data_IF_030063271898
#
_entry.id   IF_030063271898
#
_cell.length_a   1.000
_cell.length_b   1.000
_cell.length_c   1.000
_cell.angle_alpha   90.00
_cell.angle_beta   90.00
_cell.angle_gamma   90.00
#
_symmetry.space_group_name_H-M   'P 1'
#
loop_
_entity.id
_entity.type
_entity.pdbx_description
1 polymer ?
#
# COMPACT_ATOMS: atom_id res chain seq x y z
N UNK A 1 -9.67 8.85 2.32
CA UNK A 1 -11.36 9.13 2.13
C UNK A 1 -11.74 9.78 0.64
N UNK A 2 -12.82 9.68 0.92
CA UNK A 2 -13.38 10.57 -0.53
C UNK A 2 -14.64 11.05 -0.60
N UNK A 3 -15.06 12.31 -0.87
CA UNK A 3 -15.96 13.31 -0.37
C UNK A 3 -16.36 13.97 -2.09
N UNK A 4 -17.48 13.89 -2.21
CA UNK A 4 -17.88 14.15 -3.87
C UNK A 4 -18.98 15.44 -3.34
N UNK A 5 -19.24 16.34 -4.10
CA UNK A 5 -19.96 17.47 -4.08
C UNK A 5 -20.96 17.55 -5.85
N UNK A 6 -22.15 17.41 -5.61
CA UNK A 6 -22.72 18.23 -6.34
C UNK A 6 -22.74 19.67 -6.66
N UNK A 7 -22.67 20.25 -7.66
CA UNK A 7 -22.66 21.54 -8.08
C UNK A 7 -24.25 22.44 -8.75
N UNK A 8 -24.54 23.39 -8.41
CA UNK A 8 -25.20 24.02 -9.52
C UNK A 8 -24.81 25.11 -10.09
N UNK A 9 -23.02 25.05 -10.33
CA UNK A 9 -22.86 26.40 -11.65
C UNK A 9 -22.34 25.14 -12.73
N UNK A 10 -21.28 25.41 -13.49
CA UNK A 10 -20.43 24.95 -14.17
C UNK A 10 -18.96 25.29 -14.13
N UNK A 11 -18.42 24.18 -13.37
CA UNK A 11 -16.39 24.98 -13.01
C UNK A 11 -16.17 24.81 -14.20
N UNK A 12 -15.08 26.10 -14.45
CA UNK A 12 -13.92 26.42 -15.77
C UNK A 12 -12.53 26.06 -15.31
N UNK A 13 -12.49 25.84 -13.58
CA UNK A 13 -11.38 25.69 -13.08
C UNK A 13 -11.52 24.74 -11.49
N UNK A 14 -10.85 24.07 -11.38
CA UNK A 14 -10.80 23.56 -9.79
C UNK A 14 -10.63 24.67 -8.73
N UNK A 15 -10.33 25.65 -8.88
CA UNK A 15 -10.42 27.13 -8.07
C UNK A 15 -11.89 28.00 -8.11
N UNK A 16 -12.78 27.14 -8.63
CA UNK A 16 -14.20 27.91 -8.79
C UNK A 16 -14.84 27.01 -7.16
N UNK A 17 -14.16 25.60 -6.86
CA UNK A 17 -14.92 24.63 -6.63
C UNK A 17 -14.40 24.90 -4.81
N UNK A 18 -15.68 25.18 -3.89
CA UNK A 18 -15.34 25.41 -2.66
C UNK A 18 -15.55 24.08 -1.82
N UNK A 19 -13.89 23.52 -1.83
CA UNK A 19 -13.58 22.24 -1.04
C UNK A 19 -13.67 22.38 0.53
N UNK A 20 -14.45 23.51 1.25
CA UNK A 20 -14.78 23.53 2.54
C UNK A 20 -15.92 22.99 2.61
N UNK A 21 -17.14 23.62 1.53
CA UNK A 21 -17.91 23.14 1.69
C UNK A 21 -18.34 21.53 2.27
N UNK A 22 -19.59 21.35 3.13
CA UNK A 22 -19.83 20.65 3.68
C UNK A 22 -20.31 19.06 2.33
N UNK A 23 -19.22 18.16 2.20
CA UNK A 23 -19.62 17.60 0.96
C UNK A 23 -21.33 17.08 0.87
N UNK A 24 -21.34 16.10 -0.36
CA UNK A 24 -22.80 15.30 -0.84
C UNK A 24 -22.88 13.98 -0.16
N UNK A 25 -21.28 13.67 -0.09
CA UNK A 25 -21.46 12.60 -0.09
C UNK A 25 -19.93 12.02 0.55
N UNK A 26 -19.52 11.49 1.25
CA UNK A 26 -18.32 11.00 2.24
C UNK A 26 -18.35 9.39 1.91
N UNK A 27 -17.07 9.09 1.95
CA UNK A 27 -17.15 7.64 1.74
C UNK A 27 -15.63 7.15 1.74
N UNK A 28 -15.09 5.72 1.46
CA UNK A 28 -14.08 5.51 1.30
C UNK A 28 -13.37 4.69 -0.22
N UNK A 29 -12.48 4.81 -0.73
CA UNK A 29 -12.27 4.19 -2.06
C UNK A 29 -11.12 3.52 -1.92
N UNK A 30 -10.98 2.57 -2.31
CA UNK A 30 -9.75 1.82 -2.52
C UNK A 30 -8.55 2.08 -3.17
N UNK A 31 -8.68 2.32 -4.49
CA UNK A 31 -8.21 3.16 -5.96
C UNK A 31 -8.75 4.42 -6.69
N UNK A 32 -8.39 5.30 -7.06
CA UNK A 32 -8.87 6.37 -7.84
C UNK A 32 -8.66 5.94 -8.70
N UNK A 33 -9.39 4.83 -9.47
CA UNK A 33 -9.70 4.69 -10.94
C UNK A 33 -11.35 4.37 -11.28
N UNK A 34 -11.79 5.47 -11.27
CA UNK A 34 -12.84 5.91 -12.38
C UNK A 34 -13.04 6.27 -13.61
N UNK A 35 -13.22 4.57 -14.11
CA UNK A 35 -13.37 4.64 -15.47
C UNK A 35 -14.42 5.86 -16.55
N UNK A 36 -14.37 6.06 -17.54
CA UNK A 36 -15.26 6.69 -18.24
C UNK A 36 -16.80 6.55 -18.39
N UNK A 37 -17.49 7.25 -18.29
CA UNK A 37 -19.01 7.03 -17.77
C UNK A 37 -19.62 8.35 -18.46
N UNK A 38 -20.70 8.40 -18.77
CA UNK A 38 -21.45 9.47 -19.11
C UNK A 38 -22.58 9.24 -18.23
N UNK A 39 -22.74 8.61 -16.80
CA UNK A 39 -24.08 8.32 -15.93
C UNK A 39 -22.99 8.96 -14.96
N UNK A 40 -23.94 8.91 -13.73
CA UNK A 40 -23.26 9.21 -12.21
C UNK A 40 -21.93 8.56 -12.02
N UNK A 41 -21.48 9.92 -11.25
CA UNK A 41 -20.27 9.27 -11.15
C UNK A 41 -19.95 8.86 -9.85
N UNK A 42 -20.09 8.81 -9.39
CA UNK A 42 -20.77 7.86 -7.76
C UNK A 42 -22.08 7.74 -7.42
N UNK A 43 -22.80 6.52 -7.18
CA UNK A 43 -24.53 5.84 -6.54
C UNK A 43 -25.11 7.12 -6.37
N UNK A 44 -25.74 7.38 -7.31
CA UNK A 44 -27.12 8.46 -6.52
C UNK A 44 -26.23 9.97 -6.84
N UNK A 45 -24.73 9.71 -7.44
CA UNK A 45 -23.72 11.41 -7.89
C UNK A 45 -25.26 12.05 -9.23
N UNK A 46 -24.48 13.10 -9.41
CA UNK A 46 -24.96 14.32 -10.52
C UNK A 46 -23.50 13.31 -11.92
N UNK A 47 -24.40 13.19 -13.43
CA UNK A 47 -23.66 12.74 -14.39
C UNK A 47 -22.57 14.33 -14.94
N UNK A 48 -22.88 15.61 -14.49
CA UNK A 48 -22.38 16.70 -14.87
C UNK A 48 -22.13 17.56 -13.48
N UNK A 49 -21.52 18.74 -13.64
CA UNK A 49 -21.61 19.46 -12.59
C UNK A 49 -21.31 19.17 -11.08
N UNK A 50 -19.93 18.26 -11.13
CA UNK A 50 -19.99 17.85 -9.90
C UNK A 50 -18.07 17.67 -9.35
N UNK A 51 -18.05 17.85 -8.49
CA UNK A 51 -16.70 17.96 -8.03
C UNK A 51 -15.88 16.13 -6.88
N UNK A 52 -14.76 15.69 -6.80
CA UNK A 52 -14.55 14.85 -5.60
C UNK A 52 -13.19 15.48 -5.37
N UNK A 53 -12.68 15.09 -4.37
CA UNK A 53 -11.43 15.22 -3.32
C UNK A 53 -11.20 13.72 -2.65
N UNK A 54 -10.06 13.41 -3.06
CA UNK A 54 -9.44 12.36 -2.52
C UNK A 54 -8.83 12.84 -1.41
N UNK A 55 -8.10 12.28 -0.45
CA UNK A 55 -7.69 11.88 0.67
C UNK A 55 -6.98 11.11 1.07
N UNK A 56 -5.18 10.65 1.47
CA UNK A 56 -4.75 9.82 2.13
C UNK A 56 -3.27 10.16 2.09
N UNK A 57 -2.93 8.64 2.78
CA UNK A 57 -1.44 8.65 2.63
C UNK A 57 -1.07 7.69 1.65
N UNK A 58 -0.65 8.03 1.01
CA UNK A 58 0.70 6.96 -0.38
C UNK A 58 1.68 6.78 0.51
N UNK A 59 2.85 5.46 -0.10
CA UNK A 59 3.56 5.09 0.90
C UNK A 59 4.68 4.77 -0.71
N UNK A 60 5.55 5.29 -0.12
CA UNK A 60 6.45 5.34 -1.32
C UNK A 60 7.64 4.30 -0.60
N UNK A 61 7.86 3.23 -1.37
CA UNK A 61 8.53 1.87 -1.13
C UNK A 61 10.23 2.03 -1.18
N UNK A 62 10.79 3.46 -1.92
CA UNK A 62 11.94 3.27 -1.91
C UNK A 62 11.95 4.96 -1.98
N UNK A 63 13.34 5.60 -1.37
CA UNK A 63 14.21 7.02 -1.75
C UNK A 63 13.97 6.77 -3.15
N UNK A 64 13.47 8.24 -3.88
CA UNK A 64 13.47 8.37 -5.65
C UNK A 64 12.81 9.09 -5.91
N UNK A 65 13.00 9.41 -7.79
CA UNK A 65 12.42 10.14 -8.23
C UNK A 65 11.21 9.41 -8.70
N UNK A 66 9.81 9.52 -8.08
CA UNK A 66 8.16 9.32 -8.67
C UNK A 66 7.78 10.33 -9.70
N UNK A 67 6.86 9.75 -10.52
CA UNK A 67 6.35 10.16 -11.85
C UNK A 67 4.69 10.13 -11.09
N UNK A 68 3.72 11.12 -10.67
CA UNK A 68 2.10 10.81 -10.76
C UNK A 68 1.86 11.52 -11.94
N UNK A 69 0.90 10.72 -12.22
CA UNK A 69 -0.56 10.85 -13.46
C UNK A 69 -1.99 10.86 -13.08
N UNK A 70 -2.52 11.70 -13.78
CA UNK A 70 -3.85 12.02 -13.72
C UNK A 70 -4.44 11.88 -15.17
N UNK A 71 -5.35 11.22 -15.37
CA UNK A 71 -6.24 11.25 -16.53
C UNK A 71 -7.47 11.29 -16.57
N UNK A 72 -8.09 12.56 -16.39
CA UNK A 72 -9.34 13.22 -16.40
C UNK A 72 -9.93 14.03 -17.40
N UNK A 73 -11.80 13.89 -17.82
CA UNK A 73 -11.96 14.62 -18.76
C UNK A 73 -13.01 16.05 -17.37
N UNK A 74 -12.55 16.87 -18.16
CA UNK A 74 -12.03 17.80 -17.17
C UNK A 74 -11.37 18.03 -16.27
N UNK A 75 -10.90 18.97 -15.06
CA UNK A 75 -9.71 19.48 -14.86
C UNK A 75 -9.54 18.50 -13.34
N UNK A 76 -8.11 18.54 -13.18
CA UNK A 76 -7.27 17.51 -12.24
C UNK A 76 -6.28 18.41 -11.67
N UNK A 77 -6.25 18.01 -10.15
CA UNK A 77 -5.06 18.49 -9.65
C UNK A 77 -4.37 17.34 -8.60
N UNK A 78 -3.31 16.91 -8.69
CA UNK A 78 -2.66 15.59 -7.56
C UNK A 78 -1.41 16.71 -7.02
N UNK A 79 -1.47 16.29 -5.42
CA UNK A 79 -0.84 17.08 -4.71
C UNK A 79 -0.35 16.16 -3.41
N UNK A 80 1.27 15.85 -3.66
CA UNK A 80 1.90 15.28 -2.52
C UNK A 80 2.57 16.00 -1.74
N UNK A 81 2.35 15.70 -0.46
CA UNK A 81 3.40 16.40 0.50
C UNK A 81 2.38 17.91 0.95
N UNK A 82 1.43 18.33 0.19
CA UNK A 82 1.04 19.36 -0.19
C UNK A 82 1.63 20.53 -1.03
N UNK A 83 2.75 19.69 -1.76
CA UNK A 83 3.20 20.02 -2.85
C UNK A 83 2.37 19.79 -4.32
N UNK A 84 1.64 20.51 -4.96
CA UNK A 84 1.37 20.60 -6.56
C UNK A 84 1.93 19.89 -7.31
N UNK A 85 1.91 18.57 -7.93
CA UNK A 85 3.03 17.56 -8.75
C UNK A 85 2.00 17.36 -9.83
N UNK A 86 0.65 17.39 -10.16
CA UNK A 86 -0.21 17.49 -11.44
C UNK A 86 -0.58 18.65 -11.25
N UNK A 87 -0.30 19.57 -12.78
CA UNK A 87 -1.49 20.76 -12.84
C UNK A 87 -2.41 20.36 -14.03
N UNK A 88 -3.54 20.30 -13.62
CA UNK A 88 -4.06 19.72 -14.80
C UNK A 88 -5.45 20.47 -14.73
N UNK A 89 -5.83 21.92 -13.83
CA UNK A 89 -7.04 22.08 -13.10
C UNK A 89 -7.87 22.98 -13.98
N UNK A 90 -7.92 22.91 -15.55
CA UNK A 90 -8.51 23.80 -16.18
C UNK A 90 -9.33 22.85 -16.96
N UNK A 91 -10.52 23.38 -17.32
CA UNK A 91 -11.77 22.84 -17.93
C UNK A 91 -11.26 22.45 -19.22
N UNK A 92 -11.43 21.01 -19.51
CA UNK A 92 -10.66 20.39 -21.13
C UNK A 92 -11.62 19.08 -21.19
N UNK A 93 -11.53 18.36 -22.65
CA UNK A 93 -11.86 17.21 -22.65
C UNK A 93 -10.30 15.96 -22.31
N UNK A 94 -11.42 15.05 -22.27
CA UNK A 94 -10.22 13.63 -22.21
C UNK A 94 -8.68 14.10 -22.22
N UNK A 95 -8.12 13.88 -21.36
CA UNK A 95 -6.36 14.04 -21.15
C UNK A 95 -6.07 13.50 -20.42
N UNK A 96 -4.67 13.01 -20.44
CA UNK A 96 -3.71 12.96 -19.27
C UNK A 96 -2.46 14.02 -19.03
N UNK A 97 -2.26 14.15 -17.73
CA UNK A 97 -1.49 15.24 -17.32
C UNK A 97 -0.14 14.35 -16.12
N UNK A 98 0.43 15.10 -15.93
CA UNK A 98 1.66 14.16 -14.95
C UNK A 98 2.73 15.14 -14.63
N UNK A 99 3.49 14.39 -13.36
CA UNK A 99 4.48 15.58 -13.27
C UNK A 99 5.49 14.99 -11.89
N UNK A 100 6.62 15.38 -11.90
CA UNK A 100 7.31 14.25 -10.99
C UNK A 100 7.67 15.23 -9.51
N UNK A 101 7.51 14.30 -8.80
CA UNK A 101 8.86 14.67 -7.20
C UNK A 101 9.16 13.78 -6.80
N UNK A 102 10.20 14.44 -6.17
CA UNK A 102 11.19 13.60 -5.10
C UNK A 102 10.87 12.82 -4.08
N UNK A 103 10.85 11.66 -3.55
CA UNK A 103 10.38 11.24 -2.46
C UNK A 103 10.90 10.38 -1.50
N UNK A 104 11.47 10.79 0.01
CA UNK A 104 11.59 9.77 0.25
C UNK A 104 11.06 8.37 0.51
N UNK A 105 11.69 7.19 0.96
CA UNK A 105 10.68 5.84 1.17
C UNK A 105 10.07 6.24 2.63
N UNK A 106 8.95 5.63 2.22
CA UNK A 106 7.72 6.01 3.35
C UNK A 106 6.30 6.75 3.36
N UNK A 107 5.77 7.02 4.38
CA UNK A 107 4.75 7.67 4.11
C UNK A 107 4.62 9.52 3.85
N UNK A 108 3.77 9.62 2.78
CA UNK A 108 3.57 10.86 2.12
C UNK A 108 2.02 11.25 2.12
N UNK A 109 1.72 12.52 2.77
CA UNK A 109 0.47 12.94 2.32
C UNK A 109 -0.42 12.80 1.07
N UNK A 110 -1.16 12.84 0.88
CA UNK A 110 -1.51 12.52 -1.01
C UNK A 110 -3.11 13.10 -0.78
N UNK A 111 -3.31 14.00 -1.85
CA UNK A 111 -4.63 14.89 -1.84
C UNK A 111 -4.52 14.74 -3.66
N UNK A 112 -5.79 14.52 -4.25
CA UNK A 112 -6.17 14.71 -5.39
C UNK A 112 -7.80 15.56 -5.56
N UNK A 113 -7.81 16.54 -6.17
CA UNK A 113 -9.32 16.98 -6.24
C UNK A 113 -9.04 16.93 -8.27
N UNK A 114 -10.52 16.68 -8.27
CA UNK A 114 -11.12 17.16 -9.47
C UNK A 114 -12.50 17.41 -9.39
N UNK A 115 -12.99 18.27 -10.35
CA UNK A 115 -14.43 18.28 -11.66
C UNK A 115 -14.92 17.69 -12.84
N UNK A 116 -16.40 17.81 -12.55
CA UNK A 116 -16.70 17.81 -14.07
C UNK A 116 -17.57 18.61 -14.31
N UNK A 117 -17.76 19.69 -15.26
CA UNK A 117 -18.70 20.48 -16.06
C UNK A 117 -19.60 20.00 -16.84
N UNK A 118 -19.03 19.51 -17.77
CA UNK A 118 -20.28 18.60 -18.93
C UNK A 118 -19.73 17.73 -19.68
N UNK A 119 -20.44 16.87 -19.83
CA UNK A 119 -20.14 15.46 -21.30
C UNK A 119 -19.83 13.93 -20.30
N UNK A 120 -19.18 13.25 -20.48
CA UNK A 120 -18.31 12.50 -20.27
C UNK A 120 -17.38 12.30 -18.79
N UNK A 121 -17.81 11.61 -18.21
CA UNK A 121 -16.91 12.20 -16.82
C UNK A 121 -15.53 10.93 -16.41
N UNK A 122 -14.29 11.07 -16.31
CA UNK A 122 -13.40 10.27 -16.03
C UNK A 122 -12.45 10.17 -15.22
N UNK A 123 -11.51 9.64 -13.95
CA UNK A 123 -10.69 10.20 -13.47
C UNK A 123 -9.46 9.02 -12.85
N UNK A 124 -8.99 8.94 -13.25
CA UNK A 124 -7.63 7.63 -13.10
C UNK A 124 -6.89 8.15 -12.60
N UNK A 125 -6.09 8.20 -11.27
CA UNK A 125 -5.21 8.56 -10.76
C UNK A 125 -3.69 7.31 -10.83
N UNK A 126 -2.56 7.36 -11.53
CA UNK A 126 -1.72 6.42 -11.37
C UNK A 126 -0.15 6.90 -11.04
N UNK A 127 1.16 5.79 -11.28
CA UNK A 127 2.17 6.57 -10.50
C UNK A 127 3.40 5.79 -11.19
N UNK A 128 4.17 5.70 -11.30
CA UNK A 128 5.28 5.08 -11.94
C UNK A 128 6.50 5.53 -10.79
N UNK A 129 7.52 4.92 -10.03
CA UNK A 129 9.04 4.88 -9.36
C UNK A 129 10.21 3.89 -9.23
N UNK A 130 11.29 4.31 -8.62
CA UNK A 130 12.13 3.26 -8.33
C UNK A 130 11.73 1.72 -8.58
N UNK A 131 11.67 1.04 -9.52
CA UNK A 131 11.71 -0.51 -9.18
C UNK A 131 10.71 -1.07 -10.16
N UNK A 132 9.17 0.14 -10.23
CA UNK A 132 8.41 -0.32 -10.96
C UNK A 132 7.89 0.56 -11.58
N UNK A 133 7.44 0.18 -13.33
CA UNK A 133 6.51 0.89 -14.13
C UNK A 133 5.12 1.42 -13.78
N UNK A 134 4.50 2.41 -14.52
CA UNK A 134 3.38 2.91 -14.26
C UNK A 134 2.33 2.36 -14.22
N UNK A 135 1.59 2.21 -12.91
CA UNK A 135 0.57 1.46 -12.08
C UNK A 135 -0.61 2.83 -11.98
N UNK A 136 -2.29 2.26 -11.99
CA UNK A 136 -2.80 2.69 -10.77
C UNK A 136 -1.97 2.83 -9.75
N UNK A 137 -2.40 3.83 -8.55
CA UNK A 137 -1.98 3.51 -7.72
C UNK A 137 -2.64 2.32 -6.97
N UNK A 138 -1.90 1.82 -6.50
CA UNK A 138 -2.68 0.32 -5.67
C UNK A 138 -3.54 0.67 -4.12
N UNK A 139 -4.31 0.09 -4.23
CA UNK A 139 -4.99 0.02 -2.74
C UNK A 139 -3.88 -0.01 -1.68
N UNK A 140 -2.95 -0.91 -1.82
CA UNK A 140 -1.84 -1.35 -0.91
C UNK A 140 -0.80 -0.15 -0.42
N UNK A 141 -0.64 0.49 -1.54
CA UNK A 141 -0.01 2.19 -1.63
C UNK A 141 -0.99 3.33 -0.59
N UNK A 142 -2.16 2.69 -0.89
CA UNK A 142 -2.67 4.16 0.80
C UNK A 142 -3.34 3.29 1.76
N UNK A 143 -2.70 2.12 1.87
CA UNK A 143 -3.09 1.50 3.28
C UNK A 143 -1.54 1.38 3.91
N UNK A 144 -1.20 1.87 4.95
CA UNK A 144 0.10 1.97 5.63
C UNK A 144 0.17 1.18 6.82
N UNK A 145 -0.61 0.26 6.71
CA UNK A 145 -0.72 -1.46 7.44
C UNK A 145 -1.16 -2.48 6.86
N UNK A 146 -0.81 -3.26 6.81
CA UNK A 146 -1.47 -5.01 7.10
C UNK A 146 -1.63 -4.83 8.27
N UNK A 147 -3.07 -4.92 8.55
CA UNK A 147 -3.73 -5.31 10.24
C UNK A 147 -3.26 -6.62 10.14
N UNK A 148 -2.09 -6.92 10.71
CA UNK A 148 -2.05 -8.45 11.43
C UNK A 148 -3.38 -8.42 12.51
N UNK A 149 -4.38 -9.49 11.56
CA UNK A 149 -5.78 -10.07 12.61
C UNK A 149 -5.47 -10.92 13.56
N UNK A 150 -5.22 -10.74 14.63
CA UNK A 150 -5.01 -11.78 15.67
C UNK A 150 -6.33 -12.90 15.59
N UNK A 151 -5.70 -14.19 14.97
CA UNK A 151 -6.65 -15.13 15.45
C UNK A 151 -6.26 -15.80 16.82
N UNK A 152 -7.07 -16.39 18.00
CA UNK A 152 -7.32 -16.49 18.74
C UNK A 152 -5.74 -17.29 19.55
N UNK A 153 -4.84 -17.10 20.90
CA UNK A 153 -5.75 -17.20 22.04
C UNK A 153 -4.88 -16.73 23.13
N UNK A 154 -5.97 -15.88 23.86
CA UNK A 154 -5.95 -15.44 25.29
C UNK A 154 -5.84 -13.86 25.27
N UNK A 155 -7.36 -13.67 25.59
CA UNK A 155 -7.70 -11.84 26.18
C UNK A 155 -6.45 -11.48 27.22
N UNK A 156 -5.63 -10.80 27.25
CA UNK A 156 -5.16 -10.31 28.91
C UNK A 156 -5.70 -9.32 28.82
N UNK A 157 -6.77 -9.40 30.17
CA UNK A 157 -7.37 -8.37 30.89
C UNK A 157 -6.66 -7.74 31.52
N UNK A 158 -6.77 -6.58 31.41
CA UNK A 158 -6.05 -5.52 32.27
C UNK A 158 -6.71 -5.35 33.29
N UNK A 159 -6.49 -5.72 34.52
CA UNK A 159 -7.17 -5.38 35.46
C UNK A 159 -6.07 -4.81 36.50
N UNK A 160 -6.55 -3.28 36.61
CA UNK A 160 -5.87 -2.19 37.35
C UNK A 160 -5.20 -3.15 38.86
N UNK A 161 -4.12 -2.80 38.73
CA UNK A 161 -3.43 -3.48 40.33
C UNK A 161 -2.26 -2.33 40.58
N UNK A 162 -2.18 -1.82 42.03
CA UNK A 162 -1.34 -0.86 42.32
C UNK A 162 0.22 -1.80 42.35
N UNK A 163 0.43 -3.21 41.94
CA UNK A 163 1.44 -3.95 42.02
C UNK A 163 2.26 -4.10 40.84
N UNK A 164 3.27 -3.85 40.56
CA UNK A 164 4.36 -4.24 39.70
C UNK A 164 4.11 -5.42 39.32
N UNK A 165 2.95 -5.90 38.22
CA UNK A 165 2.49 -7.35 37.86
C UNK A 165 3.46 -6.88 36.56
N UNK A 166 4.86 -8.07 36.40
CA UNK A 166 5.23 -8.20 35.28
C UNK A 166 4.66 -8.99 34.26
N UNK A 167 3.93 -8.80 33.18
CA UNK A 167 3.45 -9.58 32.54
C UNK A 167 4.21 -9.23 31.28
N UNK A 168 4.31 -10.40 30.86
CA UNK A 168 4.77 -11.79 29.70
C UNK A 168 4.01 -11.53 28.88
N UNK A 169 3.59 -11.06 27.68
CA UNK A 169 2.80 -11.70 26.45
C UNK A 169 4.04 -12.11 24.92
N UNK A 170 4.33 -12.84 24.38
CA UNK A 170 4.37 -12.93 23.17
C UNK A 170 4.06 -12.57 21.86
N UNK A 171 4.42 -11.66 21.08
CA UNK A 171 3.98 -11.49 19.60
C UNK A 171 4.48 -11.81 18.84
N UNK A 172 4.16 -12.76 18.26
CA UNK A 172 4.31 -13.48 16.71
C UNK A 172 4.14 -13.02 15.40
N UNK A 173 5.70 -12.89 14.81
CA UNK A 173 5.52 -11.79 13.89
C UNK A 173 5.79 -12.73 12.52
N UNK A 174 5.17 -12.82 11.52
CA UNK A 174 5.63 -13.74 9.78
C UNK A 174 5.71 -12.69 9.01
N UNK A 175 6.73 -13.15 8.67
CA UNK A 175 7.23 -12.30 7.39
C UNK A 175 7.04 -13.26 6.50
N UNK A 176 6.57 -12.75 4.84
CA UNK A 176 5.96 -13.41 3.84
C UNK A 176 7.63 -13.84 3.07
N UNK A 177 8.20 -12.96 3.14
CA UNK A 177 9.40 -13.18 2.16
C UNK A 177 10.45 -12.78 2.92
N UNK A 178 11.79 -13.13 2.40
CA UNK A 178 13.32 -12.66 3.52
C UNK A 178 13.65 -11.32 3.26
N UNK A 179 13.82 -11.05 4.13
CA UNK A 179 14.12 -9.42 4.11
C UNK A 179 14.57 -9.01 5.53
N UNK A 180 14.89 -7.72 5.77
CA UNK A 180 15.11 -6.68 6.81
C UNK A 180 13.85 -6.19 6.97
N UNK A 181 13.18 -6.15 7.96
CA UNK A 181 11.82 -5.59 8.06
C UNK A 181 12.55 -4.82 9.64
N UNK A 182 12.08 -3.41 9.76
CA UNK A 182 11.31 -2.66 10.89
C UNK A 182 9.98 -2.75 11.62
N UNK A 183 9.67 -3.09 12.84
CA UNK A 183 8.58 -3.20 13.49
C UNK A 183 8.71 -2.18 14.26
N UNK A 184 7.70 -0.65 14.92
CA UNK A 184 7.56 0.17 15.88
C UNK A 184 6.43 -0.49 17.11
N UNK A 185 6.89 -0.70 17.98
CA UNK A 185 6.10 -1.14 19.16
C UNK A 185 5.92 -0.10 19.94
N UNK A 186 4.78 0.47 20.03
CA UNK A 186 4.06 1.81 20.96
C UNK A 186 3.58 1.39 22.18
N UNK A 187 4.17 1.59 23.09
CA UNK A 187 3.64 1.41 24.67
C UNK A 187 3.06 2.47 25.27
N UNK A 188 1.43 2.42 25.65
CA UNK A 188 0.91 3.87 25.78
C UNK A 188 0.64 3.86 27.82
N UNK A 189 0.81 4.57 28.28
CA UNK A 189 0.24 4.57 29.81
C UNK A 189 -1.23 5.13 29.81
N UNK A 190 -1.81 5.10 30.95
CA UNK A 190 -3.51 5.48 30.95
C UNK A 190 -3.20 7.14 30.87
N UNK A 191 -2.34 8.13 30.96
CA UNK A 191 -2.39 9.05 30.78
C UNK A 191 -1.52 9.27 29.58
N UNK A 192 -1.45 8.97 28.43
CA UNK A 192 -0.60 8.69 27.03
C UNK A 192 0.49 9.14 27.03
N UNK A 193 1.44 8.89 27.71
CA UNK A 193 2.73 8.72 27.66
C UNK A 193 3.01 7.10 26.68
N UNK A 194 3.84 7.81 26.11
CA UNK A 194 4.34 6.72 25.07
C UNK A 194 6.30 6.08 25.39
N UNK A 195 6.03 5.31 25.27
CA UNK A 195 7.34 4.66 24.51
C UNK A 195 7.27 3.62 23.91
N UNK A 196 8.50 4.19 22.87
CA UNK A 196 8.33 3.34 21.42
C UNK A 196 9.93 2.62 21.32
N UNK A 197 9.78 1.35 20.69
CA UNK A 197 10.96 0.37 20.57
C UNK A 197 11.37 0.19 19.36
N UNK A 198 11.77 0.11 18.69
CA UNK A 198 12.26 -0.50 16.85
C UNK A 198 12.68 -1.76 17.26
N UNK A 199 12.19 -2.82 16.97
CA UNK A 199 12.63 -4.19 16.76
C UNK A 199 12.52 -4.27 15.14
N UNK A 200 14.16 -5.02 14.77
CA UNK A 200 14.58 -5.64 13.51
C UNK A 200 14.26 -6.86 13.50
N UNK A 201 13.15 -7.35 12.72
CA UNK A 201 13.23 -8.88 12.46
C UNK A 201 14.23 -8.91 10.77
N UNK A 202 14.67 -9.89 10.97
CA UNK A 202 15.39 -10.41 9.62
C UNK A 202 15.19 -11.81 9.77
N UNK A 203 14.37 -11.89 8.44
CA UNK A 203 13.81 -13.16 7.71
C UNK A 203 14.90 -13.51 6.72
N UNK A 204 15.60 -14.82 7.02
CA UNK A 204 16.73 -15.12 6.20
C UNK A 204 15.78 -16.30 5.17
N UNK A 205 16.25 -16.38 3.96
CA UNK A 205 15.87 -17.57 2.72
C UNK A 205 15.93 -18.94 3.57
N UNK A 206 14.95 -19.72 3.34
CA UNK A 206 14.69 -21.01 3.90
C UNK A 206 13.64 -22.09 2.83
N UNK A 207 14.39 -22.32 1.83
CA UNK A 207 13.81 -23.23 0.82
C UNK A 207 12.87 -24.32 1.08
N UNK A 208 13.07 -24.66 1.99
CA UNK A 208 12.67 -26.21 2.18
C UNK A 208 12.11 -26.39 3.21
N UNK A 209 12.09 -24.90 4.41
CA UNK A 209 11.10 -24.45 5.76
C UNK A 209 11.61 -25.30 6.81
N UNK A 210 13.02 -25.80 6.74
CA UNK A 210 13.45 -26.68 7.97
C UNK A 210 13.96 -25.66 9.32
N UNK A 211 13.74 -24.68 8.93
CA UNK A 211 14.40 -23.56 10.02
C UNK A 211 15.75 -23.22 9.63
N UNK A 212 16.97 -23.97 8.89
CA UNK A 212 17.80 -23.51 8.84
C UNK A 212 17.86 -22.62 7.26
N UNK A 213 18.40 -21.57 7.50
CA UNK A 213 18.41 -20.65 6.47
C UNK A 213 19.62 -21.10 5.61
N UNK A 214 18.92 -20.59 4.12
CA UNK A 214 19.71 -21.31 2.96
C UNK A 214 21.57 -21.27 2.83
N UNK A 215 21.80 -20.40 3.99
CA UNK A 215 23.52 -20.27 3.60
C UNK A 215 24.36 -21.24 4.57
N UNK A 216 23.48 -21.31 5.83
CA UNK A 216 23.77 -22.06 6.62
C UNK A 216 23.68 -23.87 6.19
N UNK A 217 22.42 -23.76 5.48
CA UNK A 217 21.82 -25.01 4.76
C UNK A 217 22.75 -26.41 4.92
N UNK A 218 23.04 -27.18 5.07
CA UNK A 218 23.71 -28.01 4.44
C UNK A 218 23.06 -28.91 2.94
N UNK A 219 21.50 -29.22 2.92
CA UNK A 219 20.67 -29.57 1.98
C UNK A 219 19.57 -28.38 1.60
N UNK A 220 19.75 -27.24 0.66
CA UNK A 220 18.82 -26.70 0.76
C UNK A 220 17.41 -27.02 0.53
N UNK A 221 17.80 -27.53 -0.64
CA UNK A 221 15.72 -27.90 -0.59
C UNK A 221 15.25 -28.85 -0.56
N UNK A 222 15.67 -29.83 0.48
CA UNK A 222 15.62 -30.85 1.46
C UNK A 222 15.33 -31.98 0.71
N UNK A 223 15.85 -32.02 -0.25
CA UNK A 223 15.35 -33.33 -1.33
C UNK A 223 16.06 -34.61 -0.65
N UNK A 224 16.79 -34.62 0.35
CA UNK A 224 17.82 -35.50 0.64
C UNK A 224 19.36 -35.62 0.02
N UNK A 225 19.48 -34.83 -0.65
CA UNK A 225 21.26 -34.92 -0.74
C UNK A 225 21.76 -33.43 -0.50
N UNK A 226 22.78 -33.79 0.02
CA UNK A 226 23.74 -32.24 0.67
C UNK A 226 23.85 -31.46 -0.82
N UNK A 227 24.28 -29.94 -0.90
CA UNK A 227 24.60 -29.39 -1.42
C UNK A 227 26.87 -29.45 -2.26
N UNK A 228 26.80 -30.40 -1.18
CA UNK A 228 27.76 -31.23 -1.27
C UNK A 228 28.19 -32.30 -2.73
N UNK A 229 27.18 -33.25 -2.49
CA UNK A 229 26.76 -34.24 -3.15
C UNK A 229 26.13 -34.20 -4.45
N UNK A 230 25.36 -32.74 -4.70
CA UNK A 230 24.80 -32.18 -6.26
C UNK A 230 26.51 -31.66 -6.32
N UNK A 231 26.86 -30.43 -5.85
CA UNK A 231 28.14 -30.09 -6.37
C UNK A 231 29.02 -31.17 -7.25
N UNK A 232 29.53 -32.19 -6.73
CA UNK A 232 29.89 -33.80 -7.17
C UNK A 232 29.04 -34.25 -7.95
N UNK A 233 27.59 -34.36 -8.42
CA UNK A 233 27.26 -34.76 -9.35
C UNK A 233 26.75 -33.82 -10.59
N UNK A 234 27.00 -32.64 -10.01
CA UNK A 234 26.94 -31.65 -11.09
C UNK A 234 25.64 -31.06 -11.52
N UNK A 235 24.83 -31.28 -10.53
CA UNK A 235 23.19 -30.95 -10.21
C UNK A 235 22.97 -29.61 -9.69
N UNK A 236 21.65 -28.83 -9.50
CA UNK A 236 21.85 -27.78 -8.80
C UNK A 236 21.42 -27.61 -7.67
N UNK A 237 21.63 -27.30 -6.57
CA UNK A 237 21.42 -27.48 -5.06
C UNK A 237 20.48 -26.56 -4.36
N UNK A 238 19.49 -25.70 -5.90
CA UNK A 238 18.44 -24.89 -5.33
C UNK A 238 17.25 -25.76 -5.70
N UNK A 239 17.14 -26.88 -6.59
CA UNK A 239 16.17 -27.25 -7.04
C UNK A 239 16.01 -29.06 -7.10
N UNK A 240 14.72 -29.48 -6.38
CA UNK A 240 14.51 -30.54 -6.00
C UNK A 240 14.75 -31.63 -7.08
N UNK A 241 15.10 -32.74 -6.89
CA UNK A 241 15.29 -33.81 -7.85
C UNK A 241 15.92 -33.44 -8.80
N UNK A 242 16.80 -32.74 -8.88
CA UNK A 242 17.75 -32.62 -10.46
C UNK A 242 18.51 -33.89 -10.59
N UNK A 243 18.04 -34.68 -10.03
CA UNK A 243 19.02 -36.48 -10.37
C UNK A 243 17.82 -37.35 -10.78
N UNK A 244 16.98 -37.13 -10.83
CA UNK A 244 15.80 -37.83 -10.71
C UNK A 244 15.73 -38.66 -9.93
N UNK A 245 15.59 -39.22 -8.75
CA UNK A 245 15.72 -40.22 -7.82
C UNK A 245 13.91 -40.34 -7.41
N UNK A 246 13.23 -39.19 -7.83
CA UNK A 246 11.89 -39.31 -7.08
C UNK A 246 11.54 -39.35 -5.70
N UNK A 247 12.50 -38.32 -5.20
CA UNK A 247 12.19 -38.42 -3.56
C UNK A 247 11.65 -36.97 -3.45
N UNK A 248 10.91 -36.05 -4.11
CA UNK A 248 10.11 -35.06 -3.78
C UNK A 248 9.41 -35.52 -2.46
N UNK A 249 9.86 -35.36 -1.52
CA UNK A 249 9.02 -35.39 -0.12
C UNK A 249 7.69 -34.87 -0.19
N UNK A 250 6.66 -35.96 -0.23
CA UNK A 250 5.13 -35.45 -0.28
C UNK A 250 4.81 -34.66 1.37
N UNK A 251 4.22 -33.38 1.17
CA UNK A 251 3.61 -32.71 1.84
C UNK A 251 3.15 -33.84 2.71
N UNK A 252 3.17 -33.78 4.29
CA UNK A 252 2.47 -34.09 5.29
C UNK A 252 2.33 -33.18 6.89
N UNK A 253 1.28 -32.64 6.41
CA UNK A 253 0.65 -31.58 7.76
C UNK A 253 1.11 -30.56 8.22
#
# INVERSE_FOLDING_TARGET
>A
GAEFYNLNFGPSVLADVDFTAAPTLTTNVAVINFPRTSGSFWPGGQSDRFAARFTGTVFAPSDGRYTFFSASDDGALVYIDGQLVVNDGENHGTGEASGTILLSAGAHPFETRFFENGGDAVLVVSWTGPGFAKQIIPAAAFSPWQVLRWREAGSAVLVRTNDLATLSATLELSLRLAGTSQVQVVAFDADTLSSTQLVTIVALPDMDHDGIPDRDDPDIDGDGLSNVQEAQLGTDPRKPDTDGSRMAKTDSR
#
